data_IF_713512322993
#
_entry.id   IF_713512322993
#
_cell.length_a   1.000
_cell.length_b   1.000
_cell.length_c   1.000
_cell.angle_alpha   90.00
_cell.angle_beta   90.00
_cell.angle_gamma   90.00
#
_symmetry.space_group_name_H-M   'P 1'
#
loop_
_entity.id
_entity.type
_entity.pdbx_description
1 polymer ?
#
# COMPACT_ATOMS: atom_id res chain seq x y z
N UNK A 1 18.97 8.15 -12.41
CA UNK A 1 17.46 7.21 -12.39
C UNK A 1 17.76 6.17 -11.30
N UNK A 2 16.53 5.73 -10.52
CA UNK A 2 16.71 4.68 -9.83
C UNK A 2 15.43 4.06 -10.22
N UNK A 3 16.24 2.21 -10.45
CA UNK A 3 15.66 1.52 -10.41
C UNK A 3 15.86 -0.04 -9.42
N UNK A 4 15.32 -1.38 -9.82
CA UNK A 4 15.30 -2.41 -8.82
C UNK A 4 17.26 -2.95 -8.76
N UNK A 5 17.64 -2.59 -9.12
CA UNK A 5 19.75 -2.38 -9.19
C UNK A 5 20.09 -1.51 -8.49
N UNK A 6 19.49 -0.59 -7.78
CA UNK A 6 19.92 0.29 -7.08
C UNK A 6 19.40 -0.11 -5.73
N UNK A 7 18.62 -1.20 -5.33
CA UNK A 7 18.39 -1.74 -4.17
C UNK A 7 19.30 -1.86 -3.31
N UNK A 8 19.42 -2.19 -2.01
CA UNK A 8 20.51 -2.68 -1.19
C UNK A 8 20.12 -3.99 -1.17
N UNK A 9 21.50 -4.79 -0.50
CA UNK A 9 21.58 -5.88 -0.11
C UNK A 9 20.00 -6.17 0.87
N UNK A 10 19.12 -6.93 1.52
CA UNK A 10 18.12 -6.95 1.98
C UNK A 10 18.59 -8.34 2.97
N UNK A 11 19.19 -9.43 2.59
CA UNK A 11 19.56 -10.23 3.61
C UNK A 11 19.34 -10.16 5.21
N UNK A 12 18.23 -11.01 5.59
CA UNK A 12 17.52 -10.69 6.64
C UNK A 12 16.53 -9.93 7.55
N UNK A 13 16.72 -9.10 6.27
CA UNK A 13 14.92 -8.66 6.39
C UNK A 13 14.08 -9.51 6.12
N UNK A 14 13.03 -9.09 7.08
CA UNK A 14 11.48 -9.82 6.82
C UNK A 14 10.64 -9.01 6.13
N UNK A 15 9.67 -8.89 5.52
CA UNK A 15 8.76 -8.40 4.42
C UNK A 15 7.73 -8.76 4.20
N UNK A 16 6.28 -7.85 4.04
CA UNK A 16 5.17 -8.56 3.70
C UNK A 16 4.74 -7.11 2.62
N UNK A 17 4.51 -8.01 1.62
CA UNK A 17 3.47 -7.02 0.74
C UNK A 17 2.38 -7.59 0.39
N UNK A 18 1.33 -6.39 0.32
CA UNK A 18 0.17 -7.25 0.25
C UNK A 18 -0.56 -7.15 -0.98
N UNK A 19 -1.22 -8.19 -1.71
CA UNK A 19 -1.88 -8.09 -2.90
C UNK A 19 -0.88 -8.17 -4.05
N UNK A 20 0.39 -9.08 -3.93
CA UNK A 20 1.68 -9.45 -3.91
C UNK A 20 1.17 -10.73 -4.91
N UNK A 21 0.29 -11.34 -5.25
CA UNK A 21 0.07 -12.28 -6.31
C UNK A 21 -0.50 -11.23 -8.01
N UNK A 22 -0.72 -10.35 -8.38
CA UNK A 22 -0.24 -9.96 -9.71
C UNK A 22 0.47 -8.60 -10.04
N UNK A 23 0.32 -7.89 -10.64
CA UNK A 23 0.66 -6.36 -10.70
C UNK A 23 2.09 -5.92 -9.77
N UNK A 24 1.57 -4.77 -10.17
CA UNK A 24 2.97 -3.87 -8.98
C UNK A 24 3.05 -5.10 -7.72
N UNK A 25 2.22 -5.74 -6.80
CA UNK A 25 2.87 -6.17 -6.13
C UNK A 25 3.58 -7.58 -6.10
N UNK A 26 3.17 -8.17 -7.00
CA UNK A 26 4.17 -9.07 -7.48
C UNK A 26 5.28 -9.01 -7.74
N UNK A 27 5.68 -7.68 -8.79
CA UNK A 27 6.85 -7.06 -9.20
C UNK A 27 7.52 -6.73 -7.92
N UNK A 28 6.81 -6.13 -6.68
CA UNK A 28 7.33 -5.75 -5.78
C UNK A 28 8.41 -6.83 -4.61
N UNK A 29 7.17 -7.68 -4.63
CA UNK A 29 7.73 -9.24 -3.64
C UNK A 29 8.65 -9.69 -4.63
N UNK A 30 9.06 -9.65 -6.25
CA UNK A 30 10.50 -10.51 -6.65
C UNK A 30 11.33 -9.65 -6.34
N UNK A 31 11.63 -8.29 -6.42
CA UNK A 31 11.97 -7.76 -6.48
C UNK A 31 12.81 -7.38 -4.90
N UNK A 32 12.14 -7.51 -4.29
CA UNK A 32 12.36 -7.78 -2.60
C UNK A 32 13.19 -9.31 -2.66
N UNK A 33 12.53 -10.44 -2.86
CA UNK A 33 12.94 -11.50 -3.30
C UNK A 33 14.37 -11.69 -3.89
N UNK A 34 14.87 -10.88 -4.89
CA UNK A 34 15.14 -10.92 -5.63
C UNK A 34 17.10 -10.59 -4.72
N UNK A 35 16.38 -9.03 -4.01
CA UNK A 35 17.45 -8.60 -3.28
C UNK A 35 18.02 -9.40 -1.51
N UNK A 36 17.40 -10.23 -1.37
CA UNK A 36 17.61 -11.39 -0.02
C UNK A 36 16.32 -10.96 0.65
N UNK A 37 15.80 -10.41 0.74
CA UNK A 37 14.30 -10.37 1.68
C UNK A 37 13.93 -11.58 2.44
N UNK A 38 13.31 -11.91 3.54
CA UNK A 38 12.21 -12.87 3.84
C UNK A 38 10.90 -12.12 3.38
N UNK A 39 10.48 -12.50 2.14
CA UNK A 39 9.06 -11.99 1.28
C UNK A 39 7.81 -12.75 1.94
N UNK A 40 6.96 -11.92 2.82
CA UNK A 40 5.33 -12.65 2.90
C UNK A 40 4.43 -12.35 1.82
N UNK A 41 4.30 -12.86 1.40
CA UNK A 41 3.10 -12.71 -0.03
C UNK A 41 1.91 -12.51 0.81
N UNK A 42 1.28 -11.24 0.98
CA UNK A 42 -0.24 -11.25 1.72
C UNK A 42 -1.31 -11.61 0.57
N UNK A 43 -2.36 -12.55 0.43
CA UNK A 43 -3.39 -12.45 -0.44
C UNK A 43 -4.49 -13.37 0.21
N UNK A 44 -5.53 -13.22 -0.76
CA UNK A 44 -6.70 -13.35 -0.43
C UNK A 44 -7.02 -14.68 -0.71
N UNK A 45 -6.48 -15.05 -1.51
CA UNK A 45 -6.64 -16.69 -2.27
C UNK A 45 -5.31 -17.53 -2.19
N UNK A 46 -5.36 -18.80 -1.41
CA UNK A 46 -4.21 -19.30 -1.08
C UNK A 46 -3.60 -20.14 -2.46
N UNK A 47 -4.27 -20.56 -3.37
CA UNK A 47 -3.91 -21.12 -4.50
C UNK A 47 -3.28 -19.92 -5.30
N UNK A 48 -3.25 -18.71 -5.34
CA UNK A 48 -3.34 -17.79 -6.65
C UNK A 48 -1.60 -17.06 -5.41
N UNK A 49 -1.84 -17.33 -4.59
CA UNK A 49 -0.47 -17.22 -3.33
C UNK A 49 0.50 -18.00 -3.60
N UNK A 50 -0.02 -19.55 -3.75
CA UNK A 50 1.41 -20.56 -4.07
C UNK A 50 1.84 -20.64 -5.59
N UNK A 51 0.74 -20.37 -6.36
CA UNK A 51 0.91 -19.86 -7.46
C UNK A 51 2.28 -18.79 -7.86
N UNK A 52 1.91 -17.68 -7.02
CA UNK A 52 3.05 -16.16 -7.20
C UNK A 52 3.99 -16.79 -6.62
N UNK A 53 4.23 -17.62 -5.51
CA UNK A 53 5.81 -17.99 -4.95
C UNK A 53 6.24 -18.52 -5.87
N UNK A 54 5.51 -19.82 -6.17
CA UNK A 54 6.25 -21.21 -7.77
C UNK A 54 6.73 -20.08 -8.68
N UNK A 55 6.03 -18.93 -9.08
CA UNK A 55 6.21 -18.14 -10.15
C UNK A 55 7.29 -17.53 -10.00
N UNK A 56 7.60 -16.52 -9.11
CA UNK A 56 8.97 -16.03 -8.51
C UNK A 56 10.01 -16.46 -8.64
N UNK A 57 9.97 -17.96 -7.59
CA UNK A 57 10.81 -18.41 -7.47
C UNK A 57 12.02 -19.15 -8.98
N UNK A 58 10.67 -19.77 -10.34
CA UNK A 58 10.94 -19.83 -11.43
C UNK A 58 11.47 -18.90 -12.36
N UNK A 59 11.03 -17.88 -11.80
CA UNK A 59 11.73 -16.63 -12.77
C UNK A 59 12.74 -15.77 -12.29
N UNK A 60 13.07 -16.12 -11.42
CA UNK A 60 14.52 -15.44 -11.03
C UNK A 60 15.55 -16.74 -10.38
N UNK A 61 16.59 -15.67 -10.14
CA UNK A 61 17.76 -16.99 -9.62
C UNK A 61 17.75 -16.15 -7.44
N UNK A 62 16.82 -15.34 -7.21
CA UNK A 62 17.12 -14.93 -6.05
C UNK A 62 17.20 -15.59 -4.80
N UNK A 63 17.88 -15.12 -3.70
CA UNK A 63 18.58 -15.92 -2.64
C UNK A 63 17.61 -15.80 -1.84
N UNK A 64 16.78 -14.79 -1.46
CA UNK A 64 15.42 -15.04 -0.64
C UNK A 64 14.93 -15.91 0.16
N UNK A 65 13.62 -15.39 0.85
CA UNK A 65 12.67 -16.54 1.23
C UNK A 65 11.33 -15.83 1.15
N UNK A 66 10.50 -17.01 0.80
CA UNK A 66 9.31 -16.85 0.20
C UNK A 66 8.37 -17.53 0.72
N UNK A 67 6.96 -16.65 1.28
CA UNK A 67 6.33 -17.68 2.22
C UNK A 67 4.95 -16.37 2.00
N UNK A 68 4.20 -17.46 1.97
CA UNK A 68 2.67 -16.56 1.78
C UNK A 68 1.77 -16.70 3.27
N UNK A 69 1.10 -15.77 3.00
CA UNK A 69 -0.47 -15.65 4.32
C UNK A 69 -1.40 -15.59 3.80
N UNK A 70 -2.41 -15.95 4.24
CA UNK A 70 -4.19 -15.44 3.75
C UNK A 70 -4.27 -14.39 4.62
N UNK A 71 -4.91 -13.18 3.98
CA UNK A 71 -4.92 -12.08 4.03
C UNK A 71 -5.82 -11.21 3.41
N UNK A 72 -7.52 -11.11 3.77
CA UNK A 72 -8.54 -10.46 3.39
C UNK A 72 -8.85 -9.23 3.85
N UNK A 73 -8.20 -8.32 3.13
CA UNK A 73 -8.30 -6.67 4.00
C UNK A 73 -9.85 -6.13 4.00
N UNK A 74 -10.62 -7.08 3.75
CA UNK A 74 -12.07 -6.67 3.70
C UNK A 74 -12.92 -7.57 4.88
N UNK A 75 -11.79 -7.76 6.07
CA UNK A 75 -12.46 -8.40 7.17
C UNK A 75 -11.25 -8.58 8.24
N UNK A 76 -11.95 -7.42 9.11
CA UNK A 76 -10.99 -6.99 10.62
C UNK A 76 -10.25 -8.14 11.38
N UNK A 77 -11.21 -9.38 11.31
CA UNK A 77 -10.87 -10.31 12.10
C UNK A 77 -10.27 -11.20 11.39
N UNK A 78 -10.30 -11.25 9.97
CA UNK A 78 -8.84 -11.77 9.19
C UNK A 78 -7.86 -11.13 9.43
N UNK A 79 -8.13 -10.16 8.90
CA UNK A 79 -6.16 -9.37 9.30
C UNK A 79 -6.11 -9.57 10.78
N UNK A 80 -6.83 -9.59 11.60
CA UNK A 80 -6.04 -9.81 13.06
C UNK A 80 -5.16 -10.97 12.78
N UNK A 81 -6.00 -12.20 12.61
CA UNK A 81 -5.76 -13.84 12.49
C UNK A 81 -4.28 -13.64 11.71
N UNK A 82 -4.26 -13.22 10.74
CA UNK A 82 -2.99 -12.94 9.70
C UNK A 82 -2.24 -12.63 10.88
N UNK A 83 -2.18 -11.29 10.45
CA UNK A 83 -0.97 -10.51 11.67
C UNK A 83 -0.88 -11.69 12.91
N UNK A 84 -1.74 -12.21 13.88
CA UNK A 84 -1.40 -12.92 14.74
C UNK A 84 -0.15 -13.97 14.32
N UNK A 85 -0.65 -15.12 13.67
CA UNK A 85 -0.22 -16.07 12.98
C UNK A 85 1.63 -15.31 12.34
N UNK A 86 1.59 -14.53 11.72
CA UNK A 86 2.87 -13.91 11.29
C UNK A 86 3.30 -13.30 12.81
N UNK A 87 2.76 -12.77 13.65
CA UNK A 87 3.85 -12.78 14.85
C UNK A 87 4.40 -14.00 15.48
N UNK A 88 3.66 -15.08 15.43
CA UNK A 88 3.99 -16.30 15.86
C UNK A 88 5.33 -17.06 15.19
N UNK A 89 4.88 -16.75 13.79
CA UNK A 89 6.28 -17.27 12.82
C UNK A 89 7.71 -16.20 12.74
N UNK A 90 7.41 -14.71 13.06
CA UNK A 90 8.79 -13.79 12.93
C UNK A 90 8.54 -12.69 14.32
N UNK A 91 9.97 -12.74 14.63
CA UNK A 91 10.25 -11.85 15.94
C UNK A 91 10.52 -10.38 15.23
N UNK A 92 10.48 -10.06 13.99
CA UNK A 92 10.87 -8.95 13.42
C UNK A 92 9.62 -8.65 11.83
N UNK A 93 9.50 -7.41 11.86
CA UNK A 93 9.20 -7.05 10.41
C UNK A 93 9.87 -5.46 10.21
N UNK A 94 10.85 -5.60 9.20
CA UNK A 94 11.42 -4.63 8.70
C UNK A 94 10.98 -3.21 7.36
N UNK A 95 10.18 -4.17 6.95
CA UNK A 95 9.16 -3.27 5.72
C UNK A 95 7.74 -3.87 5.44
N UNK A 96 6.82 -3.35 5.18
CA UNK A 96 5.42 -3.34 5.27
C UNK A 96 4.65 -2.40 4.15
N UNK A 97 4.34 -3.20 3.14
CA UNK A 97 4.09 -2.77 1.98
C UNK A 97 2.44 -2.39 1.62
N UNK A 98 1.55 -1.99 2.23
CA UNK A 98 0.60 -1.41 2.04
C UNK A 98 0.51 -1.26 0.38
N UNK A 99 0.88 -2.27 -0.65
CA UNK A 99 -0.06 -2.37 -2.13
C UNK A 99 -1.39 -2.57 -2.12
N UNK A 100 -2.23 -3.74 -1.65
CA UNK A 100 -3.63 -4.45 -2.31
C UNK A 100 -4.37 -3.14 -2.18
N UNK A 101 -5.05 -3.15 -3.30
CA UNK A 101 -6.30 -2.00 -3.57
C UNK A 101 -7.25 -2.60 -4.70
N UNK A 102 -8.55 -2.12 -4.47
CA UNK A 102 -9.77 -2.18 -5.24
C UNK A 102 -9.99 -0.67 -5.72
N UNK A 103 -10.15 -0.58 -7.52
CA UNK A 103 -10.39 0.80 -7.66
C UNK A 103 -11.85 0.28 -8.34
N UNK A 104 -12.97 1.05 -8.08
CA UNK A 104 -14.15 1.73 -8.84
C UNK A 104 -14.80 0.14 -9.13
N UNK A 105 -15.16 -0.39 -7.86
CA UNK A 105 -15.91 -1.64 -7.91
C UNK A 105 -17.60 -0.93 -7.73
N UNK A 106 -18.61 -2.14 -8.27
CA UNK A 106 -19.94 -1.57 -8.19
C UNK A 106 -19.64 -1.36 -6.16
N UNK A 107 -20.82 -0.59 -5.96
CA UNK A 107 -21.42 -0.08 -4.71
C UNK A 107 -21.66 -1.65 -3.69
N UNK A 108 -20.55 -1.56 -3.15
CA UNK A 108 -20.26 -3.23 -2.11
C UNK A 108 -19.77 -2.47 -0.91
N UNK A 109 -19.67 -3.22 -0.03
CA UNK A 109 -19.68 -3.22 1.59
C UNK A 109 -18.61 -4.67 2.33
N UNK A 110 -17.17 -4.23 2.77
CA UNK A 110 -16.64 -4.68 3.42
C UNK A 110 -17.53 -6.18 4.44
N UNK A 111 -16.83 -6.97 4.99
CA UNK A 111 -17.76 -7.97 5.90
C UNK A 111 -17.85 -6.94 7.41
N UNK A 112 -17.57 -6.02 7.53
CA UNK A 112 -17.77 -5.27 8.70
C UNK A 112 -18.36 -3.91 8.60
N UNK A 113 -18.49 -4.01 6.94
CA UNK A 113 -20.04 -3.27 6.41
C UNK A 113 -19.52 -1.39 6.15
N UNK A 114 -18.20 -1.63 5.98
CA UNK A 114 -17.84 -0.34 5.51
C UNK A 114 -17.84 -0.42 3.84
N UNK A 115 -17.66 0.74 3.10
CA UNK A 115 -17.73 0.86 1.76
C UNK A 115 -16.42 0.43 1.21
N UNK A 116 -16.53 -0.35 0.51
CA UNK A 116 -15.75 -1.38 -0.25
C UNK A 116 -14.11 -0.73 -0.48
N UNK A 117 -13.90 0.42 -1.09
CA UNK A 117 -12.80 0.99 -1.24
C UNK A 117 -12.14 1.13 -0.15
N UNK A 118 -12.95 2.18 0.52
CA UNK A 118 -11.93 2.91 1.79
C UNK A 118 -11.75 1.93 2.58
N UNK A 119 -12.54 0.56 3.01
CA UNK A 119 -12.25 -0.81 3.86
C UNK A 119 -11.11 -1.16 3.68
N UNK A 120 -11.05 -1.65 1.92
CA UNK A 120 -9.98 -2.23 1.52
C UNK A 120 -8.82 -1.68 1.68
N UNK A 121 -8.96 -0.66 0.95
CA UNK A 121 -7.78 0.37 0.53
C UNK A 121 -6.41 1.23 1.46
N UNK A 122 -7.75 1.65 2.83
CA UNK A 122 -7.38 2.18 3.81
C UNK A 122 -7.58 1.48 5.27
N UNK A 123 -8.78 1.02 5.59
CA UNK A 123 -9.68 0.90 6.85
C UNK A 123 -8.35 -1.07 7.22
N UNK A 124 -8.56 -1.47 6.28
CA UNK A 124 -8.00 -2.92 6.34
C UNK A 124 -6.44 -2.88 6.37
N UNK A 125 -5.32 -2.25 6.20
CA UNK A 125 -4.09 -1.87 5.41
C UNK A 125 -3.72 -1.05 7.08
N UNK A 126 -4.89 0.25 7.89
CA UNK A 126 -4.61 0.44 9.15
C UNK A 126 -4.69 -0.39 10.03
N UNK A 127 -5.64 -1.29 10.03
CA UNK A 127 -5.68 -2.68 11.48
C UNK A 127 -4.54 -3.17 11.12
N UNK A 128 -4.10 -3.60 9.45
CA UNK A 128 -3.06 -4.84 9.89
C UNK A 128 -1.55 -3.82 9.74
N UNK A 129 -1.74 -2.84 10.27
CA UNK A 129 0.03 -1.76 10.61
C UNK A 129 -0.32 -1.46 12.02
N UNK A 130 -1.44 -1.71 12.07
CA UNK A 130 -1.53 -1.46 14.00
C UNK A 130 -1.67 -2.94 14.95
N UNK A 131 -1.73 -3.91 14.02
CA UNK A 131 -1.68 -5.53 14.58
C UNK A 131 -0.14 -5.58 14.37
N UNK A 132 0.73 -5.56 13.65
CA UNK A 132 1.93 -5.80 13.47
C UNK A 132 2.85 -4.53 13.42
N UNK A 133 2.68 -3.76 14.05
CA UNK A 133 3.31 -2.49 14.66
C UNK A 133 3.86 -2.48 15.83
N UNK A 134 4.17 -4.11 17.08
CA UNK A 134 4.82 -4.41 18.01
C UNK A 134 6.21 -4.84 16.82
N UNK A 135 6.17 -5.55 16.07
CA UNK A 135 6.64 -6.04 15.15
C UNK A 135 8.05 -5.41 14.50
N UNK A 136 7.65 -3.98 13.77
CA UNK A 136 7.74 -2.90 13.13
C UNK A 136 8.63 -1.72 14.08
N UNK A 137 7.83 -1.77 15.13
CA UNK A 137 8.74 -1.16 16.84
C UNK A 137 9.91 -1.73 17.05
N UNK A 138 10.01 -3.42 16.90
CA UNK A 138 11.49 -3.61 17.38
C UNK A 138 12.12 -4.03 16.22
N UNK A 139 11.99 -4.14 14.94
CA UNK A 139 13.39 -3.90 13.92
C UNK A 139 13.67 -2.52 14.00
N UNK A 140 15.46 -2.23 13.60
CA UNK A 140 16.09 -1.15 13.38
C UNK A 140 15.56 -0.45 11.72
N UNK A 141 15.35 0.62 12.01
CA UNK A 141 14.67 1.50 10.77
C UNK A 141 13.63 0.92 9.68
N UNK A 142 12.63 0.40 10.96
CA UNK A 142 11.35 -0.41 10.02
C UNK A 142 11.09 0.61 9.23
N UNK A 143 10.05 0.12 8.25
CA UNK A 143 9.49 0.92 7.03
C UNK A 143 7.80 0.68 6.90
N UNK A 144 7.22 1.73 6.62
CA UNK A 144 5.46 1.30 6.65
C UNK A 144 5.56 1.84 4.94
N UNK A 145 5.57 1.52 3.46
CA UNK A 145 5.23 1.96 2.34
C UNK A 145 3.64 1.98 2.27
N UNK A 146 2.77 2.77 2.02
CA UNK A 146 1.47 3.08 1.68
C UNK A 146 1.49 3.20 0.33
N UNK A 147 0.72 2.42 -0.93
CA UNK A 147 0.43 3.29 -2.31
C UNK A 147 -0.75 3.91 -2.22
N UNK A 148 -0.63 5.18 -2.44
CA UNK A 148 -1.73 5.73 -3.07
C UNK A 148 -1.86 5.66 -4.26
N UNK A 149 -2.12 7.01 -5.11
CA UNK A 149 -2.70 7.50 -6.06
C UNK A 149 -2.61 9.14 -6.38
N UNK A 150 -2.34 10.00 -7.47
CA UNK A 150 -2.79 10.75 -7.92
C UNK A 150 -4.32 10.99 -7.73
N UNK A 151 -4.90 10.32 -7.74
CA UNK A 151 -6.50 10.01 -7.96
C UNK A 151 -6.57 11.01 -6.41
N UNK A 152 -5.89 11.16 -5.16
CA UNK A 152 -5.92 11.81 -3.85
C UNK A 152 -5.88 13.21 -4.12
N UNK A 153 -5.78 13.78 -5.09
CA UNK A 153 -5.99 15.31 -5.48
C UNK A 153 -7.05 15.43 -6.29
N UNK A 154 -8.18 14.31 -6.43
CA UNK A 154 -9.19 14.67 -7.27
C UNK A 154 -10.58 14.71 -6.17
N UNK A 155 -10.47 15.12 -4.50
CA UNK A 155 -10.85 14.92 -3.53
C UNK A 155 -10.39 16.29 -2.42
N UNK A 156 -10.94 16.67 -2.25
CA UNK A 156 -10.98 17.94 -1.15
C UNK A 156 -11.29 18.08 0.53
N UNK A 157 -12.44 16.73 0.96
CA UNK A 157 -12.66 16.39 1.78
C UNK A 157 -12.78 14.76 2.05
N UNK A 158 -13.28 14.68 3.48
CA UNK A 158 -13.65 13.22 3.96
C UNK A 158 -15.30 13.22 4.63
N UNK A 159 -15.90 13.27 3.90
CA UNK A 159 -17.33 12.92 4.54
C UNK A 159 -17.46 11.12 5.39
N UNK A 160 -17.90 11.88 6.62
CA UNK A 160 -17.43 10.41 7.46
C UNK A 160 -18.78 10.32 8.15
N UNK A 161 -19.69 10.67 7.57
CA UNK A 161 -21.22 10.05 7.09
C UNK A 161 -21.36 9.45 6.07
N UNK A 162 -20.51 9.04 5.28
CA UNK A 162 -20.66 7.88 4.08
C UNK A 162 -19.48 6.94 3.50
N UNK A 163 -18.98 6.34 4.98
CA UNK A 163 -17.68 5.73 4.86
C UNK A 163 -18.54 4.46 4.72
N UNK A 164 -19.45 4.42 4.94
CA UNK A 164 -20.54 2.69 4.88
C UNK A 164 -21.39 2.72 3.82
N UNK A 165 -21.33 3.68 2.85
CA UNK A 165 -22.09 3.58 1.51
C UNK A 165 -23.78 3.53 2.12
N UNK A 166 -24.09 4.74 2.96
CA UNK A 166 -24.84 5.41 3.47
C UNK A 166 -25.40 6.57 2.92
N UNK A 167 -24.81 7.10 1.75
CA UNK A 167 -25.52 7.97 0.83
C UNK A 167 -25.22 7.66 -0.81
N UNK A 168 -25.59 8.21 -1.65
CA UNK A 168 -25.51 7.77 -3.24
C UNK A 168 -23.87 8.00 -2.62
N UNK A 169 -23.32 6.54 -4.20
CA UNK A 169 -22.38 6.00 -4.38
C UNK A 169 -21.46 6.83 -5.69
N UNK A 170 -20.51 7.40 -5.81
CA UNK A 170 -20.01 7.84 -6.94
C UNK A 170 -17.94 7.01 -6.53
N UNK A 171 -18.09 6.36 -7.86
CA UNK A 171 -16.90 5.46 -7.70
C UNK A 171 -15.49 5.93 -7.50
N UNK A 172 -15.84 6.97 -7.84
CA UNK A 172 -14.13 7.31 -8.31
C UNK A 172 -14.13 8.58 -7.20
N UNK A 173 -15.05 9.35 -6.81
CA UNK A 173 -15.10 9.40 -5.48
C UNK A 173 -14.43 8.94 -4.17
N UNK A 174 -14.78 8.03 -3.86
CA UNK A 174 -14.61 6.83 -3.17
C UNK A 174 -13.01 6.19 -2.81
N UNK A 175 -13.34 6.19 -4.72
CA UNK A 175 -11.56 5.60 -4.53
C UNK A 175 -10.83 7.14 -4.18
N UNK A 176 -10.74 7.85 -4.60
CA UNK A 176 -10.08 9.40 -4.40
C UNK A 176 -9.99 9.75 -2.79
N UNK A 177 -10.84 9.11 -2.41
CA UNK A 177 -11.20 9.77 -0.60
C UNK A 177 -10.34 8.44 -0.03
N UNK A 178 -10.68 7.34 -0.35
CA UNK A 178 -10.03 5.91 -0.05
C UNK A 178 -8.04 6.46 -0.37
N UNK A 179 -7.29 7.08 -1.12
CA UNK A 179 -6.16 7.60 -1.51
C UNK A 179 -5.97 8.27 -0.84
N UNK A 180 -6.24 9.08 -0.68
CA UNK A 180 -6.45 10.49 0.02
C UNK A 180 -6.16 9.81 1.69
N UNK A 181 -7.13 8.78 2.20
CA UNK A 181 -7.09 8.51 3.11
C UNK A 181 -5.20 7.62 3.41
N UNK A 182 -4.72 6.91 2.80
CA UNK A 182 -3.79 6.61 2.83
C UNK A 182 -2.77 7.44 2.95
N UNK A 183 -2.41 8.40 2.43
CA UNK A 183 -1.58 9.73 2.37
C UNK A 183 -1.75 10.13 3.78
N UNK A 184 -3.09 10.85 4.30
CA UNK A 184 -3.11 10.91 5.72
C UNK A 184 -2.57 10.01 6.65
N UNK A 185 -2.75 8.98 6.49
CA UNK A 185 -2.40 7.86 7.59
C UNK A 185 -0.67 7.92 7.28
N UNK A 186 -0.09 7.54 5.94
CA UNK A 186 1.37 8.15 6.10
C UNK A 186 1.84 9.13 6.96
N UNK A 187 1.57 10.44 6.95
CA UNK A 187 1.75 11.68 7.77
C UNK A 187 1.34 11.68 8.70
N UNK A 188 0.31 10.76 9.37
CA UNK A 188 -0.20 10.53 10.97
C UNK A 188 0.86 9.84 11.57
N UNK A 189 1.17 8.57 10.19
CA UNK A 189 1.84 7.98 11.17
C UNK A 189 2.84 7.76 11.65
N UNK A 190 3.93 8.97 10.31
CA UNK A 190 5.23 9.37 10.53
C UNK A 190 5.04 10.46 11.70
N UNK A 191 4.53 11.07 11.86
CA UNK A 191 4.08 12.16 12.86
C UNK A 191 4.41 11.83 14.26
N UNK A 192 3.67 10.52 14.29
CA UNK A 192 3.44 10.07 16.22
C UNK A 192 4.89 9.38 15.79
N UNK A 193 4.90 8.74 15.41
CA UNK A 193 6.65 8.06 14.87
C UNK A 193 7.76 8.68 15.65
N UNK A 194 7.82 9.80 14.64
CA UNK A 194 8.75 10.84 15.07
C UNK A 194 8.66 11.63 16.92
N UNK A 195 7.52 12.24 16.73
CA UNK A 195 6.92 12.58 18.62
C UNK A 195 7.41 11.45 19.63
N UNK A 196 7.27 9.83 18.96
CA UNK A 196 7.91 9.19 19.98
C UNK A 196 9.07 8.33 20.00
N UNK A 197 9.95 9.22 18.97
CA UNK A 197 11.55 8.63 19.05
C UNK A 197 11.28 7.23 18.42
N UNK A 198 10.80 6.91 17.57
CA UNK A 198 10.41 5.33 17.60
C UNK A 198 11.79 5.47 15.62
N UNK A 199 12.45 4.54 15.79
CA UNK A 199 13.37 4.25 15.04
C UNK A 199 12.82 3.59 13.62
N UNK A 200 11.75 4.00 13.08
CA UNK A 200 10.99 4.15 11.86
C UNK A 200 10.65 5.10 10.97
N UNK A 201 10.19 5.03 9.84
CA UNK A 201 9.89 5.56 9.01
C UNK A 201 8.03 5.35 8.74
N UNK A 202 7.29 6.16 8.08
CA UNK A 202 6.59 6.00 7.09
C UNK A 202 6.18 7.12 5.96
N UNK A 203 6.10 6.21 4.42
CA UNK A 203 6.45 6.47 3.49
C UNK A 203 5.21 6.42 2.46
N UNK A 204 5.25 6.75 1.53
CA UNK A 204 3.58 6.93 0.45
C UNK A 204 4.40 7.01 -0.97
N UNK A 205 3.45 5.27 -1.80
CA UNK A 205 4.27 5.93 -3.13
C UNK A 205 3.08 6.04 -4.20
N UNK A 206 2.94 6.22 -5.10
CA UNK A 206 2.35 6.21 -5.81
C UNK A 206 2.30 5.88 -7.82
N UNK A 207 1.90 4.16 -8.32
CA UNK A 207 2.67 3.97 -9.62
C UNK A 207 2.17 4.54 -10.86
N UNK A 208 1.62 5.90 -10.57
CA UNK A 208 1.72 6.88 -12.16
C UNK A 208 0.54 5.87 -12.77
N UNK A 209 0.52 5.85 -13.92
CA UNK A 209 -0.44 5.09 -14.82
C UNK A 209 0.14 3.98 -15.07
N UNK A 210 -0.03 2.85 -14.43
CA UNK A 210 0.43 1.64 -14.64
C UNK A 210 -1.24 0.38 -15.00
N UNK A 211 -0.74 0.09 -16.13
CA UNK A 211 -1.83 -1.03 -16.64
C UNK A 211 -1.33 -2.32 -15.58
N UNK A 212 -2.28 -2.54 -14.63
CA UNK A 212 -2.62 -3.76 -14.05
C UNK A 212 -4.39 -4.72 -14.17
N UNK A 213 -4.32 -5.58 -13.27
CA UNK A 213 -5.37 -6.10 -12.41
C UNK A 213 -6.02 -4.84 -11.31
N UNK A 214 -5.99 -3.87 -11.31
CA UNK A 214 -6.40 -3.04 -10.53
C UNK A 214 -7.61 -2.16 -11.52
N UNK A 215 -7.35 -2.12 -12.50
CA UNK A 215 -8.43 -1.75 -13.65
C UNK A 215 -9.59 -2.32 -14.30
N UNK A 216 -9.48 -3.65 -13.34
CA UNK A 216 -10.19 -5.13 -13.79
C UNK A 216 -11.92 -4.74 -14.04
N UNK A 217 -12.43 -3.18 -13.26
CA UNK A 217 -13.91 -3.32 -13.26
C UNK A 217 -14.09 -2.20 -14.09
N UNK A 218 -13.36 -2.22 -15.01
CA UNK A 218 -13.56 -1.32 -16.19
C UNK A 218 -13.64 -2.27 -17.38
N UNK A 219 -14.77 -1.66 -17.79
CA UNK A 219 -15.27 -2.37 -19.41
C UNK A 219 -13.48 -2.29 -20.50
N UNK A 220 -13.41 -3.15 -21.36
CA UNK A 220 -12.38 -3.16 -22.20
C UNK A 220 -11.98 -2.22 -22.85
N UNK A 221 -13.29 -2.21 -24.04
CA UNK A 221 -13.17 -0.65 -24.67
C UNK A 221 -12.91 0.77 -24.12
N UNK A 222 -13.67 0.85 -22.32
CA UNK A 222 -13.28 2.17 -21.80
C UNK A 222 -11.83 2.21 -21.23
N UNK A 223 -11.35 1.24 -20.78
CA UNK A 223 -9.82 0.99 -20.40
C UNK A 223 -8.94 1.31 -21.58
N UNK A 224 -8.91 0.71 -22.53
CA UNK A 224 -8.06 1.24 -23.33
C UNK A 224 -8.58 2.81 -24.20
N UNK A 225 -9.86 3.22 -24.19
CA UNK A 225 -10.02 4.36 -24.02
C UNK A 225 -8.86 5.67 -23.42
N UNK A 226 -9.51 4.87 -22.08
CA UNK A 226 -8.76 5.71 -20.69
C UNK A 226 -7.26 5.88 -21.20
N UNK A 227 -6.74 4.68 -21.68
CA UNK A 227 -4.91 4.38 -21.64
C UNK A 227 -4.44 5.12 -22.84
N UNK A 228 -5.35 5.41 -24.17
CA UNK A 228 -5.05 6.20 -24.99
C UNK A 228 -4.90 7.88 -25.11
N UNK A 229 -5.33 8.18 -23.70
CA UNK A 229 -5.15 9.59 -23.49
C UNK A 229 -3.57 9.83 -22.65
N UNK A 230 -2.91 8.82 -22.80
CA UNK A 230 -1.31 9.32 -22.17
C UNK A 230 0.05 8.46 -23.03
N UNK A 231 0.79 9.15 -22.94
CA UNK A 231 1.64 8.98 -24.27
C UNK A 231 2.16 7.50 -23.64
N UNK A 232 2.73 7.83 -22.62
CA UNK A 232 3.12 6.40 -22.18
C UNK A 232 2.64 5.42 -20.87
N UNK A 233 2.10 4.09 -20.98
CA UNK A 233 1.58 3.80 -19.55
C UNK A 233 2.60 2.27 -19.52
N UNK A 234 3.05 2.57 -18.23
CA UNK A 234 3.96 1.94 -17.55
C UNK A 234 3.46 0.56 -17.41
N UNK A 235 4.83 -0.94 -17.59
CA UNK A 235 4.31 -2.29 -16.90
C UNK A 235 4.52 -1.80 -15.75
N UNK A 236 3.90 -2.83 -15.16
CA UNK A 236 3.39 -3.58 -13.62
C UNK A 236 5.11 -3.22 -12.59
N UNK A 237 6.31 -3.57 -13.81
CA UNK A 237 7.49 -3.42 -12.72
C UNK A 237 8.24 -1.88 -12.67
N UNK A 238 7.46 -0.74 -13.73
CA UNK A 238 7.94 0.41 -13.81
C UNK A 238 7.16 1.12 -12.46
N UNK A 239 5.68 0.62 -12.61
CA UNK A 239 5.30 0.86 -11.39
C UNK A 239 5.28 0.62 -9.83
N UNK A 240 6.23 -0.37 -10.01
CA UNK A 240 7.10 -1.18 -8.45
C UNK A 240 7.66 0.09 -8.41
N UNK A 241 8.20 0.53 -9.02
CA UNK A 241 9.81 1.11 -8.62
C UNK A 241 9.45 2.45 -7.51
N UNK A 242 8.18 3.02 -7.41
CA UNK A 242 8.27 4.04 -6.51
C UNK A 242 8.11 3.14 -5.04
N UNK A 243 7.44 2.57 -4.73
CA UNK A 243 7.68 1.84 -3.69
C UNK A 243 8.89 0.46 -2.96
N UNK A 244 9.21 0.21 -4.32
CA UNK A 244 10.35 -0.33 -4.18
C UNK A 244 11.62 1.09 -3.42
N UNK A 245 11.64 2.14 -3.99
CA UNK A 245 12.32 3.07 -3.40
C UNK A 245 12.33 3.91 -2.15
N UNK A 246 10.98 3.65 -1.85
CA UNK A 246 10.37 4.33 -0.74
C UNK A 246 10.51 3.40 0.29
N UNK A 247 10.27 2.13 0.35
CA UNK A 247 10.86 0.99 1.08
C UNK A 247 12.48 0.69 0.94
N UNK A 248 13.48 1.08 0.52
CA UNK A 248 14.88 0.22 0.50
C UNK A 248 15.49 1.76 0.43
N UNK A 249 15.52 2.64 -0.15
CA UNK A 249 16.26 3.68 -0.65
C UNK A 249 16.98 4.62 0.85
N UNK A 250 18.45 4.68 1.39
CA UNK A 250 18.67 5.56 2.25
C UNK A 250 18.40 6.74 2.50
N UNK A 251 17.93 7.26 1.20
CA UNK A 251 18.09 8.89 1.40
C UNK A 251 16.18 8.96 1.64
N UNK A 252 15.59 8.49 1.74
CA UNK A 252 14.08 8.60 1.93
C UNK A 252 14.17 9.16 3.02
N UNK A 253 13.23 9.86 3.54
CA UNK A 253 12.96 10.40 4.69
C UNK A 253 11.38 10.01 4.94
N UNK A 254 11.31 9.77 6.03
CA UNK A 254 9.80 9.58 7.03
C UNK A 254 8.61 10.92 6.77
N UNK A 255 7.79 10.66 6.30
CA UNK A 255 6.51 11.67 5.70
C UNK A 255 6.42 12.31 4.34
N UNK A 256 6.97 11.58 3.12
CA UNK A 256 7.21 11.64 2.07
C UNK A 256 6.40 10.96 0.99
N UNK A 257 6.06 11.61 0.34
CA UNK A 257 5.53 10.75 -1.29
C UNK A 257 5.84 10.74 -2.12
N UNK A 258 6.25 9.20 -2.85
CA UNK A 258 7.12 9.17 -4.10
C UNK A 258 6.30 8.98 -5.23
N UNK A 259 6.93 9.31 -6.51
CA UNK A 259 5.80 9.15 -7.59
C UNK A 259 6.96 9.27 -8.80
N UNK A 260 6.99 8.79 -10.18
CA UNK A 260 7.48 8.93 -11.45
C UNK A 260 7.52 10.07 -11.61
N UNK A 261 8.89 10.41 -11.87
CA UNK A 261 9.82 11.75 -12.98
C UNK A 261 8.98 12.61 -14.08
N UNK A 262 8.01 12.03 -14.39
CA UNK A 262 7.84 12.49 -16.33
C UNK A 262 6.35 13.58 -15.67
N UNK A 263 6.10 13.81 -17.12
CA UNK A 263 5.11 15.09 -17.16
C UNK A 263 3.70 14.30 -16.03
N UNK A 264 3.54 15.29 -15.54
CA UNK A 264 1.98 14.83 -14.64
C UNK A 264 2.53 13.38 -13.17
N UNK A 265 3.86 13.11 -13.54
CA UNK A 265 3.58 11.98 -13.15
C UNK A 265 2.63 10.81 -13.52
N UNK A 266 2.79 10.71 -14.31
CA UNK A 266 2.33 9.24 -15.22
C UNK A 266 3.03 8.26 -15.48
N UNK A 267 4.13 8.55 -16.15
CA UNK A 267 5.01 7.28 -16.12
C UNK A 267 6.84 8.17 -16.18
N UNK A 268 7.66 7.28 -15.81
CA UNK A 268 9.03 7.42 -15.48
C UNK A 268 9.68 6.75 -14.23
N UNK A 269 10.73 7.31 -13.26
CA UNK A 269 11.34 6.93 -12.57
C UNK A 269 10.93 7.64 -11.28
N UNK A 270 11.23 7.23 -9.70
CA UNK A 270 11.03 7.69 -8.74
C UNK A 270 11.60 7.99 -8.09
N UNK A 271 11.13 9.65 -7.57
CA UNK A 271 11.12 10.87 -7.50
C UNK A 271 10.23 11.39 -6.30
N UNK A 272 10.61 12.43 -5.83
CA UNK A 272 9.61 13.05 -4.71
C UNK A 272 8.42 13.58 -5.46
N UNK A 273 7.14 12.95 -5.01
CA UNK A 273 5.69 13.47 -6.10
C UNK A 273 6.01 14.82 -5.66
N UNK A 274 5.13 15.95 -6.80
CA UNK A 274 4.66 16.80 -6.92
C UNK A 274 2.68 16.91 -6.37
N UNK A 275 2.63 16.10 -6.42
CA UNK A 275 0.84 15.97 -5.86
C UNK A 275 1.22 16.49 -3.98
N UNK A 276 0.12 17.68 -4.28
CA UNK A 276 -0.11 18.22 -2.60
C UNK A 276 -0.73 19.61 -2.97
N UNK A 277 -2.51 18.82 -2.43
CA UNK A 277 -3.04 19.45 -1.74
C UNK A 277 -3.12 19.82 -0.86
N UNK A 278 -4.33 21.22 -0.20
CA UNK A 278 -4.28 21.95 1.06
C UNK A 278 -4.61 20.19 2.03
N UNK A 279 -5.96 20.18 1.70
CA UNK A 279 -6.33 18.43 1.91
C UNK A 279 -5.51 17.45 2.38
N UNK A 280 -4.36 16.93 1.42
CA UNK A 280 -3.67 16.16 1.62
C UNK A 280 -2.76 16.72 2.91
N UNK A 281 -2.22 17.87 2.83
CA UNK A 281 -1.77 18.40 4.31
C UNK A 281 -2.11 18.80 5.58
N UNK A 282 -3.56 18.39 5.33
CA UNK A 282 -4.15 18.74 6.67
C UNK A 282 -4.27 17.97 7.94
N UNK A 283 -3.50 18.67 9.04
CA UNK A 283 -3.00 17.63 10.24
C UNK A 283 -4.41 17.29 10.85
N UNK A 284 -4.92 18.57 11.02
CA UNK A 284 -6.67 18.22 11.69
C UNK A 284 -7.26 17.60 11.72
N UNK A 285 -7.35 17.23 9.62
CA UNK A 285 -8.05 16.07 9.07
C UNK A 285 -7.49 14.55 9.59
N UNK A 286 -6.14 14.71 9.22
CA UNK A 286 -5.53 13.31 9.62
C UNK A 286 -5.32 12.81 10.89
N UNK A 287 -5.58 13.84 12.46
CA UNK A 287 -6.12 13.00 13.08
C UNK A 287 -7.08 13.30 13.55
N UNK A 288 -8.37 13.59 12.86
CA UNK A 288 -9.71 12.78 12.93
C UNK A 288 -9.86 11.91 11.82
N UNK A 289 -9.08 11.24 10.81
CA UNK A 289 -9.37 10.17 9.86
C UNK A 289 -8.38 9.23 11.19
N UNK A 290 -7.31 9.30 11.59
CA UNK A 290 -6.69 8.58 12.59
C UNK A 290 -8.07 8.22 13.64
N UNK A 291 -8.29 9.02 14.30
CA UNK A 291 -9.18 8.59 15.44
C UNK A 291 -10.72 7.57 14.94
N UNK A 292 -11.04 8.30 13.84
CA UNK A 292 -11.98 7.67 13.44
C UNK A 292 -11.38 6.11 12.75
N UNK A 293 -10.49 5.93 12.04
CA UNK A 293 -10.07 4.39 12.42
C UNK A 293 -9.96 3.45 13.27
N UNK A 294 -8.98 4.20 14.53
CA UNK A 294 -9.13 3.52 15.58
C UNK A 294 -10.67 2.99 16.37
N UNK A 295 -11.15 3.67 16.30
CA UNK A 295 -12.83 3.47 16.71
C UNK A 295 -13.10 2.35 15.65
N UNK A 296 -12.92 2.22 14.57
CA UNK A 296 -13.80 1.49 13.25
C UNK A 296 -13.38 0.37 13.05
N UNK A 297 -11.74 0.31 13.50
CA UNK A 297 -11.65 -0.99 13.54
C UNK A 297 -10.99 -1.74 15.48
N UNK A 298 -11.41 -0.67 15.94
CA UNK A 298 -10.92 -1.08 17.65
C UNK A 298 -9.31 -1.74 17.28
N UNK A 299 -8.50 -1.01 17.01
CA UNK A 299 -7.04 -1.12 16.83
C UNK A 299 -6.57 0.03 17.09
N UNK A 300 -5.54 0.09 18.44
CA UNK A 300 -4.45 1.19 19.00
C UNK A 300 -3.25 0.57 18.80
N UNK A 301 -2.45 1.76 18.58
CA UNK A 301 -1.31 1.90 18.25
C UNK A 301 -0.33 2.76 19.41
N UNK A 302 0.30 1.47 19.85
CA UNK A 302 1.05 1.66 21.29
C UNK A 302 2.26 2.16 20.86
N UNK A 303 2.61 3.70 21.02
CA UNK A 303 3.62 4.32 20.21
C UNK A 303 5.08 4.12 21.41
#
# INVERSE_FOLDING_TARGET
MWTKENMPDLTGKTTIVTGANTGIGYETAKALYEAGAHVTIAVRNAHKASEAVNKIQSETKGKGKLDFGILNLANLAQIKSFADEFKNKHQQLDILINNAGVMIPPASKTDDGFELQFGVNFLGHFALTGHLFPLLKKSSNSRVVTLSSGAATLTDNIDFENLKLEKPYNEWEAYAVSKLADILFTYELNRKVKTSNLNMISAAAHPGVTRTDLQRHIPGEQLEGMFAEYEDVMQPWQGALPSLFAATDASVKGGEFFGPDGEHEYSGYPTLSKHSTPTMNDEKLAKKLWKYAESATEVKFRF
#
